data_IF_348387241747
#
_entry.id   IF_348387241747
#
_cell.length_a   1.000
_cell.length_b   1.000
_cell.length_c   1.000
_cell.angle_alpha   90.00
_cell.angle_beta   90.00
_cell.angle_gamma   90.00
#
_symmetry.space_group_name_H-M   'P 1'
#
loop_
_entity.id
_entity.type
_entity.pdbx_description
1 polymer ?
#
# COMPACT_ATOMS: atom_id res chain seq x y z
N UNK A 1 -15.10 -5.31 13.94
CA UNK A 1 -14.69 -4.06 14.76
C UNK A 1 -13.10 -4.39 14.70
N UNK A 2 -12.05 -3.32 14.29
CA UNK A 2 -10.81 -3.17 14.41
C UNK A 2 -10.37 -3.81 15.89
N UNK A 3 -9.13 -3.98 15.73
CA UNK A 3 -8.71 -4.21 17.79
C UNK A 3 -8.10 -3.01 17.87
N UNK A 4 -8.91 -1.85 18.70
CA UNK A 4 -7.88 -0.51 18.74
C UNK A 4 -6.65 -0.58 19.32
N UNK A 5 -5.84 -2.05 20.12
CA UNK A 5 -4.74 -2.09 20.24
C UNK A 5 -3.76 -1.75 19.27
N UNK A 6 -4.26 -2.61 17.82
CA UNK A 6 -3.16 -2.48 16.44
C UNK A 6 -3.77 -1.36 15.81
N UNK A 7 -4.90 -1.01 15.70
CA UNK A 7 -5.80 -0.39 14.77
C UNK A 7 -6.31 1.04 15.74
N UNK A 8 -6.09 2.08 16.18
CA UNK A 8 -6.26 3.49 16.71
C UNK A 8 -7.16 3.45 15.53
N UNK A 9 -9.00 4.10 16.07
CA UNK A 9 -9.10 4.87 15.26
C UNK A 9 -8.93 6.45 15.09
N UNK A 10 -8.62 6.88 14.15
CA UNK A 10 -8.89 8.40 14.11
C UNK A 10 -9.56 9.01 14.01
N UNK A 11 -10.84 9.04 13.56
CA UNK A 11 -11.74 10.33 13.50
C UNK A 11 -13.37 9.46 12.96
N UNK A 12 -14.44 10.12 14.03
CA UNK A 12 -15.71 9.45 13.17
C UNK A 12 -15.77 10.36 11.80
N UNK A 13 -16.72 10.02 10.83
CA UNK A 13 -17.19 10.27 10.08
C UNK A 13 -18.68 11.18 10.17
N UNK A 14 -18.97 12.37 9.15
CA UNK A 14 -20.31 12.36 9.18
C UNK A 14 -20.50 11.86 7.65
N UNK A 15 -22.33 11.33 6.76
CA UNK A 15 -22.63 11.04 6.14
C UNK A 15 -22.39 12.15 5.36
N UNK A 16 -22.63 13.56 5.39
CA UNK A 16 -21.54 14.45 3.96
C UNK A 16 -19.76 14.12 3.66
N UNK A 17 -19.16 14.03 4.44
CA UNK A 17 -18.16 13.52 4.72
C UNK A 17 -18.14 12.42 3.80
N UNK A 18 -19.18 11.55 4.28
CA UNK A 18 -19.15 10.06 3.24
C UNK A 18 -18.98 10.56 1.66
N UNK A 19 -20.52 11.13 1.68
CA UNK A 19 -20.79 11.36 0.45
C UNK A 19 -19.73 12.24 -0.62
N UNK A 20 -19.26 13.27 0.01
CA UNK A 20 -18.07 13.78 -0.57
C UNK A 20 -17.01 13.25 -1.04
N UNK A 21 -16.07 12.18 0.14
CA UNK A 21 -15.07 10.85 -0.45
C UNK A 21 -15.32 10.44 -1.21
N UNK A 22 -16.56 9.37 -1.58
CA UNK A 22 -16.83 8.65 -2.39
C UNK A 22 -17.79 9.28 -3.48
N UNK A 23 -17.97 9.94 -3.71
CA UNK A 23 -18.64 11.37 -4.83
C UNK A 23 -20.30 10.12 -5.04
N UNK A 24 -20.74 10.08 -4.21
CA UNK A 24 -22.18 9.81 -3.93
C UNK A 24 -22.98 10.52 -3.27
N UNK A 25 -24.24 10.87 -4.36
CA UNK A 25 -25.25 11.32 -4.05
C UNK A 25 -26.58 11.05 -2.78
N UNK A 26 -26.33 11.82 -1.89
CA UNK A 26 -27.47 11.41 -0.79
C UNK A 26 -28.57 11.56 -0.98
N UNK A 27 -30.01 10.92 -0.55
CA UNK A 27 -31.30 10.99 -0.66
C UNK A 27 -31.46 12.49 -0.15
N UNK A 28 -32.40 12.97 -0.55
CA UNK A 28 -32.72 14.54 0.20
C UNK A 28 -33.48 14.77 1.61
N UNK A 29 -34.09 13.34 2.21
CA UNK A 29 -34.86 12.59 3.29
C UNK A 29 -33.70 12.31 4.65
N UNK A 30 -32.15 12.25 4.02
CA UNK A 30 -31.19 11.62 5.18
C UNK A 30 -30.49 13.59 5.76
N UNK A 31 -30.47 12.70 6.96
CA UNK A 31 -29.13 13.83 8.00
C UNK A 31 -28.02 13.88 7.77
N UNK A 32 -27.22 14.93 6.77
CA UNK A 32 -26.20 14.88 6.44
C UNK A 32 -25.38 14.96 7.54
N UNK A 33 -25.24 14.99 8.64
CA UNK A 33 -24.62 15.46 9.73
C UNK A 33 -24.56 14.17 10.81
N UNK A 34 -25.30 12.90 10.17
CA UNK A 34 -25.41 11.49 11.09
C UNK A 34 -23.89 11.60 11.11
N UNK A 35 -23.73 10.78 12.14
CA UNK A 35 -22.07 10.43 12.82
C UNK A 35 -22.15 9.19 12.33
N UNK A 36 -20.75 8.18 11.69
CA UNK A 36 -20.50 7.21 11.93
C UNK A 36 -19.12 7.02 12.18
N UNK A 37 -19.04 6.04 13.44
CA UNK A 37 -17.98 5.32 14.48
C UNK A 37 -16.92 4.86 13.29
N UNK A 38 -17.20 3.47 12.31
CA UNK A 38 -16.68 2.42 12.06
C UNK A 38 -17.13 1.82 10.88
N UNK A 39 -16.13 1.17 10.16
CA UNK A 39 -16.83 0.30 9.30
C UNK A 39 -17.17 -1.36 9.69
N UNK A 40 -17.55 -1.70 9.20
CA UNK A 40 -18.14 -3.59 9.49
C UNK A 40 -18.57 -4.06 8.84
N UNK A 41 -18.49 -5.68 8.62
CA UNK A 41 -19.28 -6.96 7.77
C UNK A 41 -21.02 -6.92 8.04
N UNK A 42 -21.66 -6.97 6.86
CA UNK A 42 -22.41 -7.11 6.74
C UNK A 42 -23.83 -7.25 8.18
N UNK A 43 -22.86 -8.88 8.65
CA UNK A 43 -23.23 -9.45 10.04
C UNK A 43 -23.14 -8.74 11.10
N UNK A 44 -22.20 -8.00 11.48
CA UNK A 44 -21.39 -7.31 12.26
C UNK A 44 -21.69 -5.82 12.78
N UNK A 45 -22.18 -5.42 11.68
CA UNK A 45 -22.24 -4.01 11.84
C UNK A 45 -23.53 -3.94 12.75
N UNK A 46 -23.47 -2.34 13.56
CA UNK A 46 -24.29 -1.55 14.27
C UNK A 46 -24.83 -0.29 13.00
N UNK A 47 -25.98 0.01 13.51
CA UNK A 47 -26.60 1.59 13.61
C UNK A 47 -25.07 2.95 13.70
N UNK A 48 -24.43 2.79 13.64
CA UNK A 48 -23.22 3.70 13.93
C UNK A 48 -22.10 3.07 12.69
N UNK A 49 -22.18 2.07 12.06
CA UNK A 49 -21.25 1.07 11.41
C UNK A 49 -21.71 1.67 10.33
N UNK A 50 -20.73 1.45 8.92
CA UNK A 50 -21.34 1.36 7.28
C UNK A 50 -20.41 0.17 7.10
N UNK A 51 -21.18 -0.52 5.71
CA UNK A 51 -20.97 -1.39 5.25
C UNK A 51 -21.23 -1.54 3.91
N UNK A 52 -20.80 -2.59 3.31
CA UNK A 52 -21.17 -3.06 1.69
C UNK A 52 -21.65 -4.01 1.16
N UNK A 53 -22.08 -4.18 -0.10
CA UNK A 53 -22.54 -5.17 -0.74
C UNK A 53 -22.42 -5.23 -2.02
N UNK A 54 -21.29 -6.50 -2.72
CA UNK A 54 -20.60 -6.37 -3.57
C UNK A 54 -20.90 -7.77 -4.43
N UNK A 55 -20.72 -8.62 -3.48
CA UNK A 55 -21.11 -10.59 -3.77
C UNK A 55 -22.75 -10.75 -3.64
N UNK A 56 -23.33 -11.15 -4.41
CA UNK A 56 -24.26 -11.89 -4.50
C UNK A 56 -24.45 -13.26 -3.16
N UNK A 57 -23.94 -13.22 -2.83
CA UNK A 57 -23.65 -14.46 -1.71
C UNK A 57 -23.85 -14.14 -0.36
N UNK A 58 -23.84 -12.73 0.05
CA UNK A 58 -24.01 -11.93 0.80
C UNK A 58 -25.14 -10.98 1.15
N UNK A 59 -26.07 -11.64 0.09
CA UNK A 59 -27.70 -10.84 0.00
C UNK A 59 -28.65 -11.28 1.42
N UNK A 60 -28.29 -12.79 1.84
CA UNK A 60 -29.17 -12.75 2.99
C UNK A 60 -28.25 -12.17 4.65
N UNK A 61 -27.33 -11.97 4.38
CA UNK A 61 -26.57 -11.12 5.35
C UNK A 61 -26.96 -9.41 5.68
N UNK A 62 -27.18 -9.28 4.19
CA UNK A 62 -27.45 -7.81 3.84
C UNK A 62 -28.88 -7.75 4.28
N UNK A 63 -30.16 -8.18 4.08
CA UNK A 63 -31.07 -8.03 4.71
C UNK A 63 -31.58 -8.39 5.83
N UNK A 64 -30.26 -9.27 6.54
CA UNK A 64 -30.73 -8.57 7.89
C UNK A 64 -29.61 -7.71 8.97
N UNK A 65 -28.59 -6.96 8.12
CA UNK A 65 -27.82 -6.13 8.14
C UNK A 65 -28.04 -5.35 9.56
N UNK A 66 -27.90 -4.49 10.38
CA UNK A 66 -28.19 -3.51 11.33
C UNK A 66 -27.08 -2.20 10.99
N UNK A 67 -26.63 -2.46 9.61
CA UNK A 67 -25.99 -1.53 9.55
C UNK A 67 -26.31 0.41 9.44
N UNK A 68 -25.54 1.00 9.64
CA UNK A 68 -26.56 2.71 9.59
C UNK A 68 -26.56 2.69 8.11
N UNK A 69 -25.71 2.69 7.62
CA UNK A 69 -25.44 3.13 6.42
C UNK A 69 -25.07 1.65 5.32
N UNK A 70 -24.89 1.47 4.18
CA UNK A 70 -24.39 0.64 3.30
C UNK A 70 -24.15 0.82 1.89
N UNK A 71 -23.10 0.59 1.02
CA UNK A 71 -23.01 0.82 -0.13
C UNK A 71 -23.04 -0.57 -1.04
N UNK A 72 -23.92 -0.23 -1.92
CA UNK A 72 -24.43 -1.15 -2.79
C UNK A 72 -24.68 -1.06 -4.23
N UNK A 73 -25.30 -1.61 -5.50
CA UNK A 73 -25.58 -1.33 -6.40
C UNK A 73 -27.25 -1.19 -6.91
N UNK A 74 -27.54 -0.44 -7.71
CA UNK A 74 -29.16 -0.05 -7.73
C UNK A 74 -29.72 -1.19 -8.21
N UNK A 75 -29.70 -2.44 -8.53
CA UNK A 75 -29.75 -3.52 -8.47
C UNK A 75 -30.49 -4.31 -7.23
N UNK A 76 -29.98 -3.79 -5.98
CA UNK A 76 -30.12 -4.60 -4.93
C UNK A 76 -31.26 -3.44 -4.51
N UNK A 77 -31.84 -2.48 -4.86
CA UNK A 77 -32.33 -1.92 -4.03
C UNK A 77 -33.74 -2.22 -3.12
N UNK A 78 -34.67 -2.78 -4.22
CA UNK A 78 -35.42 -3.65 -4.02
C UNK A 78 -35.99 -4.55 -2.79
N UNK A 79 -34.40 -4.83 -2.24
CA UNK A 79 -33.85 -5.81 -1.32
C UNK A 79 -32.88 -5.21 0.03
N UNK A 80 -33.15 -3.91 0.05
CA UNK A 80 -32.59 -3.15 0.85
C UNK A 80 -33.19 -3.10 1.90
N UNK A 81 -32.93 -3.37 2.96
CA UNK A 81 -33.18 -3.09 4.28
C UNK A 81 -33.78 -1.31 4.56
N UNK A 82 -34.81 -1.04 5.07
CA UNK A 82 -35.67 0.14 5.23
C UNK A 82 -34.80 1.44 6.54
N UNK A 83 -34.43 0.23 7.25
CA UNK A 83 -33.16 0.63 8.35
C UNK A 83 -32.05 1.05 7.78
N UNK A 84 -31.38 1.37 7.15
CA UNK A 84 -30.34 1.45 6.15
C UNK A 84 -30.31 2.45 5.05
N UNK A 85 -29.29 2.97 5.80
CA UNK A 85 -29.23 4.56 4.59
C UNK A 85 -28.51 3.83 3.78
N UNK A 86 -28.96 4.05 2.03
CA UNK A 86 -28.53 3.60 0.75
C UNK A 86 -27.89 4.44 0.54
N UNK A 87 -26.63 3.74 0.03
CA UNK A 87 -25.41 4.65 -0.51
C UNK A 87 -25.45 3.92 -1.56
N UNK A 88 -25.58 3.85 -2.76
CA UNK A 88 -26.19 3.75 -4.03
C UNK A 88 -24.36 3.71 -4.53
N UNK A 89 -23.24 3.23 -5.36
CA UNK A 89 -22.38 2.90 -5.80
C UNK A 89 -22.06 2.00 -6.99
N UNK A 90 -21.73 2.71 -8.29
CA UNK A 90 -21.41 1.40 -9.24
C UNK A 90 -20.40 0.18 -8.65
N UNK A 91 -19.28 0.89 -8.17
CA UNK A 91 -18.42 0.07 -7.00
C UNK A 91 -18.60 0.00 -5.58
N UNK A 92 -19.16 -0.64 -5.31
CA UNK A 92 -19.14 -0.64 -3.37
C UNK A 92 -17.99 -0.96 -2.88
N UNK A 93 -17.15 -1.75 -3.40
CA UNK A 93 -16.43 -2.45 -2.74
C UNK A 93 -15.38 -0.84 -2.66
N UNK A 94 -15.17 -0.69 -3.35
CA UNK A 94 -14.18 0.32 -3.89
C UNK A 94 -14.50 2.00 -3.14
N UNK A 95 -15.97 1.96 -2.68
CA UNK A 95 -16.24 3.11 -2.17
C UNK A 95 -16.12 2.97 -0.83
N UNK A 96 -16.07 1.90 0.04
CA UNK A 96 -16.04 1.21 1.10
C UNK A 96 -14.33 1.34 1.57
N UNK A 97 -13.65 0.75 0.37
CA UNK A 97 -12.23 1.13 0.93
C UNK A 97 -11.64 2.54 0.69
N UNK A 98 -12.02 3.33 0.47
CA UNK A 98 -12.26 5.14 0.85
C UNK A 98 -12.47 5.20 1.93
N UNK A 99 -13.83 4.78 2.09
CA UNK A 99 -13.86 5.15 4.00
C UNK A 99 -13.22 4.87 4.89
N UNK A 100 -12.73 3.23 4.34
CA UNK A 100 -11.84 2.64 5.58
C UNK A 100 -10.82 2.88 5.24
N UNK A 101 -9.87 3.80 4.48
CA UNK A 101 -8.61 4.47 4.58
C UNK A 101 -8.83 5.94 5.54
N UNK A 102 -10.09 6.77 5.29
CA UNK A 102 -10.65 7.37 6.35
C UNK A 102 -10.53 7.43 7.39
N UNK A 103 -11.32 5.84 7.87
CA UNK A 103 -11.14 5.82 9.19
C UNK A 103 -10.00 5.30 9.86
N UNK A 104 -9.07 4.85 9.37
CA UNK A 104 -7.93 3.94 9.18
C UNK A 104 -6.88 4.82 8.42
N UNK A 105 -6.40 6.07 8.69
CA UNK A 105 -5.52 6.63 7.98
C UNK A 105 -3.84 5.97 8.27
N UNK A 106 -3.14 5.88 7.26
CA UNK A 106 -2.01 5.77 7.25
C UNK A 106 -0.88 6.48 7.98
N UNK A 107 -0.16 6.12 9.49
CA UNK A 107 0.41 7.18 10.25
C UNK A 107 1.37 8.18 9.45
N UNK A 108 1.43 9.10 9.86
CA UNK A 108 2.35 10.41 9.17
C UNK A 108 3.69 10.22 9.30
N UNK A 109 4.62 10.16 8.64
CA UNK A 109 6.10 9.80 9.12
C UNK A 109 6.22 10.96 10.00
N UNK A 110 7.59 10.41 10.57
CA UNK A 110 7.83 11.36 11.91
C UNK A 110 9.46 11.68 10.88
N UNK A 111 9.38 12.67 10.68
CA UNK A 111 10.67 13.37 9.82
C UNK A 111 12.08 12.86 10.91
N UNK A 112 13.06 12.62 10.33
CA UNK A 112 14.23 12.93 10.79
C UNK A 112 15.13 11.22 10.33
N UNK A 113 16.52 11.53 10.67
CA UNK A 113 17.47 10.64 10.69
C UNK A 113 17.68 10.06 12.00
N UNK A 114 17.32 8.78 12.62
CA UNK A 114 17.93 8.59 14.29
C UNK A 114 19.47 8.37 14.49
N UNK A 115 19.51 8.30 15.38
CA UNK A 115 20.82 8.68 16.03
C UNK A 115 21.43 7.14 15.67
N UNK A 116 20.96 5.86 15.86
CA UNK A 116 21.54 4.56 15.10
C UNK A 116 20.98 4.41 13.51
N UNK A 117 20.75 5.27 12.92
CA UNK A 117 20.95 4.71 11.36
C UNK A 117 22.39 5.19 11.02
N UNK A 118 23.11 4.89 9.60
CA UNK A 118 23.94 4.75 9.07
C UNK A 118 23.36 5.87 8.18
N UNK A 119 24.05 6.73 7.53
CA UNK A 119 24.17 7.64 6.41
C UNK A 119 25.51 8.05 6.20
N UNK A 120 25.73 7.63 4.73
CA UNK A 120 26.99 8.32 3.94
C UNK A 120 26.56 10.09 3.75
N UNK A 121 28.00 10.83 3.67
CA UNK A 121 27.76 11.89 3.62
C UNK A 121 27.45 11.98 2.15
N UNK A 122 27.40 11.52 1.08
CA UNK A 122 27.01 11.91 -0.07
C UNK A 122 25.64 11.25 -0.47
N UNK A 123 24.63 11.46 0.74
CA UNK A 123 23.33 10.90 0.57
C UNK A 123 22.20 12.05 0.51
N UNK A 124 21.68 12.12 -0.60
CA UNK A 124 20.68 13.39 -0.76
C UNK A 124 19.22 12.98 -0.54
N UNK A 125 19.28 13.87 0.58
CA UNK A 125 17.64 13.62 1.15
C UNK A 125 17.27 15.25 1.76
N UNK A 126 16.05 15.34 1.38
CA UNK A 126 16.09 16.70 2.65
C UNK A 126 15.05 16.74 4.52
N UNK A 127 14.69 17.09 4.71
CA UNK A 127 14.24 17.40 6.03
C UNK A 127 12.68 16.27 6.35
N UNK A 128 12.13 16.53 5.59
CA UNK A 128 10.90 15.32 5.05
C UNK A 128 10.82 13.85 5.26
N UNK A 129 12.44 13.54 5.01
CA UNK A 129 12.30 11.79 5.19
C UNK A 129 12.54 11.58 6.71
N UNK A 130 11.90 10.53 6.87
CA UNK A 130 12.70 9.57 8.17
C UNK A 130 13.18 8.48 7.60
N UNK A 131 14.32 8.44 8.38
CA UNK A 131 15.31 7.20 8.47
C UNK A 131 15.35 6.33 9.74
N UNK A 132 15.15 4.99 9.99
CA UNK A 132 14.35 4.51 11.28
C UNK A 132 15.48 3.83 12.02
N UNK A 133 15.67 3.12 13.04
CA UNK A 133 17.46 3.21 13.91
C UNK A 133 17.52 2.07 12.93
N UNK A 134 18.91 1.62 12.82
CA UNK A 134 19.86 0.56 12.57
C UNK A 134 19.82 0.50 10.91
N UNK A 135 18.71 1.68 9.82
CA UNK A 135 19.05 1.67 8.50
C UNK A 135 20.26 2.01 8.42
N UNK A 136 20.72 1.53 7.31
CA UNK A 136 21.93 1.73 6.14
C UNK A 136 21.44 2.15 5.32
N UNK A 137 22.12 3.60 4.56
CA UNK A 137 22.08 4.32 3.51
C UNK A 137 23.67 4.67 3.26
N UNK A 138 24.27 3.82 1.84
CA UNK A 138 25.40 4.18 1.09
C UNK A 138 25.67 5.47 0.79
N UNK A 139 26.87 5.73 -0.45
CA UNK A 139 27.21 6.49 -1.29
C UNK A 139 26.11 6.65 -2.34
N UNK A 140 26.23 7.81 -2.21
CA UNK A 140 25.51 8.45 -3.69
C UNK A 140 24.17 8.16 -3.95
N UNK A 141 23.13 7.62 -2.46
CA UNK A 141 21.39 7.96 -2.90
C UNK A 141 21.08 8.74 -2.72
N UNK A 142 19.75 8.63 -3.76
CA UNK A 142 19.20 10.31 -3.77
C UNK A 142 17.89 9.88 -3.20
N UNK A 143 16.94 10.14 -2.20
CA UNK A 143 15.74 10.20 -1.26
C UNK A 143 14.97 11.44 -1.71
N UNK A 144 13.86 11.17 -2.35
CA UNK A 144 12.75 11.62 -2.83
C UNK A 144 12.24 12.69 -1.15
N UNK A 145 10.97 13.71 -1.42
CA UNK A 145 10.33 13.95 -0.17
C UNK A 145 9.65 12.95 0.36
N UNK A 146 9.30 12.96 1.70
CA UNK A 146 7.92 12.50 2.51
C UNK A 146 8.11 10.83 2.04
N UNK A 147 9.37 10.36 2.09
CA UNK A 147 9.99 9.09 2.25
C UNK A 147 10.03 8.42 3.73
N UNK A 148 9.79 7.20 4.01
CA UNK A 148 10.21 6.56 5.06
C UNK A 148 11.80 5.10 4.49
N UNK A 149 12.38 5.25 5.41
CA UNK A 149 13.18 4.43 5.30
C UNK A 149 13.64 3.50 6.38
N UNK A 150 12.27 2.13 6.22
CA UNK A 150 12.40 1.55 7.71
C UNK A 150 13.51 0.85 8.24
N UNK A 151 12.70 0.34 9.45
CA UNK A 151 14.59 -0.39 10.29
C UNK A 151 15.21 -1.12 9.77
N UNK A 152 16.65 -1.56 10.13
CA UNK A 152 17.58 -2.50 9.38
C UNK A 152 17.25 -2.28 7.85
N UNK A 153 16.99 -1.45 7.37
CA UNK A 153 17.07 -1.41 5.92
C UNK A 153 18.45 -1.19 5.47
N UNK A 154 18.81 -1.40 4.43
CA UNK A 154 19.84 -1.43 3.78
C UNK A 154 19.93 -1.04 2.22
N UNK A 155 20.14 0.13 2.09
CA UNK A 155 19.91 0.79 0.74
C UNK A 155 21.29 0.98 0.44
N UNK A 156 21.96 0.02 -1.31
CA UNK A 156 23.43 0.48 -1.35
C UNK A 156 23.74 1.31 -2.48
N UNK A 157 24.73 1.45 -2.82
CA UNK A 157 24.88 3.08 -3.68
C UNK A 157 24.72 3.12 -4.59
N UNK A 158 24.13 4.26 -5.28
CA UNK A 158 23.49 4.96 -6.50
C UNK A 158 22.51 4.73 -6.73
N UNK A 159 21.16 4.51 -5.40
CA UNK A 159 20.10 3.79 -5.61
C UNK A 159 18.98 5.30 -5.30
N UNK A 160 18.31 4.81 -6.40
CA UNK A 160 17.43 6.29 -6.58
C UNK A 160 16.01 6.31 -6.36
N UNK A 161 15.39 6.84 -4.97
CA UNK A 161 13.98 6.65 -4.61
C UNK A 161 13.15 8.22 -4.84
N UNK A 162 11.84 8.12 -5.73
CA UNK A 162 10.86 9.24 -5.69
C UNK A 162 10.29 9.45 -4.46
N UNK A 163 9.67 10.59 -4.32
CA UNK A 163 8.80 11.04 -3.37
C UNK A 163 7.92 10.15 -3.16
N UNK A 164 7.24 10.33 -1.57
CA UNK A 164 5.95 9.69 -0.67
C UNK A 164 6.32 7.77 -0.65
N UNK A 165 7.87 7.56 -0.92
CA UNK A 165 7.45 6.27 -0.69
C UNK A 165 8.30 5.87 0.79
N UNK A 166 8.05 4.70 0.94
CA UNK A 166 7.62 3.65 1.88
C UNK A 166 8.37 2.40 2.01
N UNK A 167 9.12 2.61 2.36
CA UNK A 167 10.17 1.16 2.62
C UNK A 167 10.09 1.03 3.72
N UNK A 168 9.47 -0.63 4.09
CA UNK A 168 9.59 -1.31 5.27
C UNK A 168 10.46 -1.20 6.05
N UNK A 169 10.42 -2.26 7.13
CA UNK A 169 12.11 -2.82 7.66
C UNK A 169 12.39 -4.30 7.39
N UNK A 170 13.85 -3.88 7.18
CA UNK A 170 14.32 -5.50 7.10
C UNK A 170 15.00 -5.30 5.48
N UNK A 171 14.40 -4.54 4.47
CA UNK A 171 14.60 -4.31 3.48
C UNK A 171 16.34 -4.43 3.01
N UNK A 172 16.46 -4.96 1.95
CA UNK A 172 17.52 -4.85 0.88
C UNK A 172 17.42 -4.22 -0.71
N UNK A 173 18.34 -3.10 -0.99
CA UNK A 173 17.81 -2.38 -1.83
C UNK A 173 19.17 -2.33 -2.79
N UNK A 174 19.62 -2.48 -3.89
CA UNK A 174 20.44 -2.26 -4.39
C UNK A 174 20.55 -2.06 -6.40
N UNK A 175 21.21 -1.34 -6.88
CA UNK A 175 20.99 -1.47 -8.53
C UNK A 175 19.88 -0.76 -9.23
N UNK A 176 18.88 0.18 -8.58
CA UNK A 176 17.60 0.11 -8.43
C UNK A 176 17.42 1.80 -8.60
N UNK A 177 15.91 1.69 -9.63
CA UNK A 177 15.40 3.29 -9.57
C UNK A 177 14.02 2.96 -9.30
N UNK A 178 13.76 3.73 -8.30
CA UNK A 178 12.14 3.64 -7.51
C UNK A 178 11.36 4.92 -8.08
N UNK A 179 10.21 4.66 -8.37
CA UNK A 179 9.65 5.96 -8.91
C UNK A 179 9.05 6.71 -7.52
N UNK A 180 7.72 7.17 -7.46
CA UNK A 180 7.00 7.62 -6.32
C UNK A 180 5.60 7.38 -6.03
N UNK A 181 5.58 7.25 -4.75
CA UNK A 181 4.16 6.60 -4.48
C UNK A 181 4.74 5.34 -3.78
N UNK A 182 5.62 4.56 -4.27
CA UNK A 182 5.79 3.36 -3.91
C UNK A 182 5.87 2.60 -2.30
N UNK A 183 5.36 1.57 -2.18
CA UNK A 183 5.14 0.83 -1.10
C UNK A 183 5.64 -0.12 -1.27
N UNK A 184 6.95 -0.26 -0.36
CA UNK A 184 7.58 -2.01 -0.35
C UNK A 184 7.46 -2.29 1.12
N UNK A 185 6.78 -3.36 1.11
CA UNK A 185 6.55 -4.13 2.86
C UNK A 185 8.15 -4.57 3.51
N UNK A 186 8.25 -5.73 4.48
CA UNK A 186 8.83 -6.14 5.15
C UNK A 186 9.31 -7.12 4.46
N UNK A 187 11.11 -7.03 4.31
CA UNK A 187 11.82 -8.39 4.31
C UNK A 187 12.36 -8.34 2.89
N UNK A 188 11.60 -7.12 2.00
CA UNK A 188 11.86 -7.14 0.41
C UNK A 188 12.95 -7.35 -0.20
N UNK A 189 13.61 -8.18 -0.89
CA UNK A 189 14.86 -7.99 -1.72
C UNK A 189 14.74 -7.39 -3.09
N UNK A 190 15.79 -6.32 -3.27
CA UNK A 190 15.61 -5.56 -4.77
C UNK A 190 17.16 -5.44 -5.23
N UNK A 191 17.42 -6.08 -6.77
CA UNK A 191 18.54 -5.18 -7.28
C UNK A 191 20.15 -6.75 -7.13
N UNK A 192 19.42 -7.48 -6.34
CA UNK A 192 20.55 -8.49 -6.42
C UNK A 192 20.79 -9.32 -7.47
N UNK A 193 21.50 -10.38 -7.86
CA UNK A 193 21.62 -11.14 -9.06
C UNK A 193 20.32 -12.23 -9.29
N UNK A 194 20.56 -11.87 -10.98
CA UNK A 194 19.62 -12.97 -11.25
C UNK A 194 20.17 -14.07 -11.30
N UNK A 195 19.58 -15.19 -11.85
CA UNK A 195 20.09 -16.59 -11.58
C UNK A 195 20.61 -16.96 -13.33
N UNK A 196 22.06 -16.64 -13.82
CA UNK A 196 22.51 -16.92 -14.88
C UNK A 196 23.74 -17.18 -14.98
N UNK A 197 23.98 -18.62 -15.45
CA UNK A 197 24.96 -19.29 -15.24
C UNK A 197 25.43 -20.05 -17.16
N UNK A 198 26.69 -19.87 -17.66
CA UNK A 198 27.33 -20.40 -18.91
C UNK A 198 27.81 -21.97 -18.31
N UNK A 199 26.59 -22.74 -18.83
CA UNK A 199 27.39 -24.23 -18.66
C UNK A 199 28.53 -24.72 -19.21
N UNK A 200 29.02 -25.55 -18.96
CA UNK A 200 30.34 -26.30 -20.09
C UNK A 200 30.27 -27.73 -19.01
N UNK A 201 30.66 -28.74 -19.61
CA UNK A 201 30.89 -30.13 -18.98
C UNK A 201 31.39 -30.32 -17.48
N UNK A 202 32.46 -29.31 -17.25
CA UNK A 202 33.11 -29.84 -15.86
C UNK A 202 32.56 -28.25 -14.63
N UNK A 203 32.24 -27.11 -15.35
CA UNK A 203 31.94 -25.44 -14.50
C UNK A 203 30.65 -25.00 -15.09
N UNK A 204 30.12 -24.26 -14.05
CA UNK A 204 29.24 -23.42 -14.30
C UNK A 204 29.73 -22.12 -14.29
N UNK A 205 30.22 -21.52 -15.51
CA UNK A 205 30.42 -20.07 -14.66
C UNK A 205 29.18 -18.76 -15.07
N UNK A 206 29.35 -18.04 -13.70
CA UNK A 206 28.10 -17.43 -13.31
C UNK A 206 28.27 -16.17 -14.64
N UNK A 207 27.41 -15.54 -15.29
CA UNK A 207 26.80 -14.63 -15.84
C UNK A 207 26.60 -13.58 -15.05
N UNK A 208 27.55 -12.20 -15.44
CA UNK A 208 27.58 -11.11 -14.69
C UNK A 208 26.23 -10.33 -14.95
N UNK A 209 25.46 -10.05 -14.03
CA UNK A 209 24.33 -9.03 -13.98
C UNK A 209 24.45 -7.74 -14.18
N UNK A 210 24.17 -7.04 -15.41
CA UNK A 210 24.68 -5.77 -15.29
C UNK A 210 23.31 -4.83 -15.66
N UNK A 211 22.32 -5.67 -15.41
CA UNK A 211 20.93 -4.15 -15.49
C UNK A 211 20.81 -3.75 -14.04
N UNK A 212 19.71 -3.10 -14.14
CA UNK A 212 19.09 -3.07 -12.89
C UNK A 212 17.65 -3.41 -12.88
N UNK A 213 16.99 -2.68 -11.81
CA UNK A 213 15.91 -2.76 -11.50
C UNK A 213 14.97 -1.18 -11.50
N UNK A 214 14.01 -1.19 -12.40
CA UNK A 214 13.40 -0.43 -12.69
C UNK A 214 11.54 -0.41 -11.48
N UNK A 215 11.78 0.35 -10.80
CA UNK A 215 10.06 0.19 -10.28
C UNK A 215 9.76 1.33 -10.49
N UNK A 216 8.36 1.55 -10.97
CA UNK A 216 7.54 2.60 -11.78
C UNK A 216 6.98 3.41 -10.62
N UNK A 217 5.86 4.76 -10.48
CA UNK A 217 4.58 4.79 -9.69
C UNK A 217 4.22 4.21 -9.69
N UNK A 218 3.57 4.28 -8.15
CA UNK A 218 2.44 4.47 -7.38
C UNK A 218 2.36 2.17 -7.37
N UNK A 219 3.69 1.41 -7.41
CA UNK A 219 3.75 0.02 -7.16
C UNK A 219 3.80 -0.59 -5.48
N UNK A 220 3.25 -1.28 -5.40
CA UNK A 220 2.92 -2.09 -4.00
C UNK A 220 3.79 -3.18 -4.24
N UNK A 221 4.65 -3.66 -3.13
CA UNK A 221 5.47 -4.72 -3.28
C UNK A 221 4.83 -5.73 -1.89
N UNK A 222 4.66 -6.79 -1.96
CA UNK A 222 4.24 -7.66 -0.63
C UNK A 222 5.67 -8.23 -0.14
N UNK A 223 5.50 -8.36 1.14
CA UNK A 223 6.60 -9.12 2.22
C UNK A 223 7.29 -10.32 1.42
N UNK A 224 8.54 -10.03 2.02
CA UNK A 224 9.63 -11.20 1.40
C UNK A 224 9.40 -11.22 -0.26
N UNK A 225 9.08 -10.12 -1.11
CA UNK A 225 9.69 -10.58 -2.64
C UNK A 225 10.92 -10.58 -3.24
N UNK A 226 11.29 -11.16 -3.63
CA UNK A 226 12.59 -11.18 -4.61
C UNK A 226 12.86 -10.31 -5.84
N UNK A 227 13.51 -9.52 -6.13
CA UNK A 227 13.32 -8.84 -7.24
C UNK A 227 14.74 -8.54 -7.79
N UNK A 228 14.69 -9.51 -9.09
CA UNK A 228 16.33 -9.84 -9.38
C UNK A 228 16.58 -8.53 -10.87
N UNK A 229 17.78 -7.65 -10.56
CA UNK A 229 18.42 -7.16 -11.71
C UNK A 229 18.60 -7.83 -12.65
N UNK A 230 18.32 -6.85 -13.97
CA UNK A 230 18.33 -7.39 -15.37
C UNK A 230 20.00 -8.41 -15.57
N UNK A 231 20.00 -9.10 -16.58
CA UNK A 231 21.49 -9.50 -16.99
C UNK A 231 22.37 -8.41 -17.98
N UNK A 232 21.43 -7.33 -18.90
CA UNK A 232 21.89 -6.51 -19.43
C UNK A 232 20.59 -5.22 -19.89
N UNK A 233 19.53 -5.43 -20.37
CA UNK A 233 18.32 -4.94 -20.08
C UNK A 233 18.13 -4.92 -18.59
N UNK A 234 17.00 -3.55 -18.34
CA UNK A 234 16.67 -3.98 -16.86
C UNK A 234 15.77 -4.86 -16.62
N UNK A 235 15.05 -4.99 -15.63
CA UNK A 235 14.05 -5.66 -14.65
C UNK A 235 12.92 -4.11 -14.57
N UNK A 236 11.79 -4.40 -14.95
CA UNK A 236 10.97 -3.56 -14.89
C UNK A 236 9.39 -3.76 -14.12
N UNK A 237 9.35 -3.04 -13.20
CA UNK A 237 8.16 -3.07 -12.43
C UNK A 237 6.99 -1.99 -13.26
N UNK A 238 5.78 -2.26 -13.96
CA UNK A 238 5.07 -1.14 -14.52
C UNK A 238 4.25 -0.45 -13.27
N UNK A 239 4.03 0.91 -13.94
CA UNK A 239 2.97 1.83 -13.00
C UNK A 239 1.78 1.10 -12.37
N UNK A 240 1.67 1.47 -11.08
CA UNK A 240 0.45 0.93 -10.13
C UNK A 240 0.82 -0.88 -10.07
N UNK A 241 1.40 -1.67 -10.91
CA UNK A 241 1.73 -2.89 -10.17
C UNK A 241 1.53 -2.86 -8.98
N UNK A 242 0.85 -4.07 -8.31
CA UNK A 242 0.49 -4.78 -7.39
C UNK A 242 1.51 -6.03 -7.17
N UNK A 243 2.22 -6.89 -6.21
CA UNK A 243 2.83 -7.97 -5.97
C UNK A 243 2.46 -8.18 -4.44
N UNK A 244 2.03 -9.43 -4.41
CA UNK A 244 1.50 -10.39 -3.03
C UNK A 244 2.39 -10.61 -2.79
N UNK A 245 2.82 -11.30 -1.42
CA UNK A 245 3.47 -11.58 -0.42
C UNK A 245 4.51 -12.93 -1.18
N UNK A 246 5.76 -12.63 -0.88
CA UNK A 246 6.94 -13.83 -1.11
C UNK A 246 6.63 -14.43 -2.69
N UNK A 247 6.87 -12.91 -3.61
CA UNK A 247 6.58 -13.20 -5.06
C UNK A 247 8.15 -13.29 -6.11
N UNK A 248 8.42 -14.15 -6.19
CA UNK A 248 9.60 -14.01 -7.24
C UNK A 248 9.65 -13.12 -8.59
N UNK A 249 10.18 -11.99 -9.04
CA UNK A 249 10.50 -11.26 -10.53
C UNK A 249 11.83 -11.86 -10.73
N UNK A 250 12.09 -12.53 -11.75
CA UNK A 250 13.27 -13.03 -12.12
C UNK A 250 13.80 -12.04 -13.19
N UNK A 251 15.16 -11.96 -13.33
CA UNK A 251 16.09 -10.85 -14.65
C UNK A 251 14.74 -10.75 -15.70
N UNK A 252 15.08 -9.81 -16.25
CA UNK A 252 14.63 -8.85 -17.66
C UNK A 252 13.43 -9.40 -17.83
N UNK A 253 12.56 -9.30 -16.53
CA UNK A 253 11.31 -9.42 -16.59
C UNK A 253 10.38 -7.83 -16.92
N UNK A 254 9.50 -7.65 -17.30
CA UNK A 254 8.86 -6.73 -17.83
C UNK A 254 7.29 -6.77 -17.53
#
# INVERSE_FOLDING_TARGET
MADPKFFPKSKKLTLGQISKLTNITLPKSVDKNRIFDDISGLDTASQNNISFLDNKNYIDQFKKSKAGACFFKKDFIEIAPDNIIHLISENPYHSFAIIANAFYPIKDITAGVHPKAHVENSVKYNDTVQIAPGAVVSSDVVIGSNCLIGANTVILSGVIIGDNTMIGPNCTISYSIIGSNVKIHNGVRIGQDGFGFAQNENINLKMPQLGRVVIKDNVEIGSNCSIDRGTGPDTILGEGTKLDNLVQIGHNAV
#
